data_IF_706687410723
#
_entry.id   IF_706687410723
#
_cell.length_a   1.000
_cell.length_b   1.000
_cell.length_c   1.000
_cell.angle_alpha   90.00
_cell.angle_beta   90.00
_cell.angle_gamma   90.00
#
_symmetry.space_group_name_H-M   'P 1'
#
loop_
_entity.id
_entity.type
_entity.pdbx_description
1 polymer ?
#
# COMPACT_ATOMS: atom_id res chain seq x y z
N UNK A 1 36.63 -4.39 16.56
CA UNK A 1 35.88 -3.52 15.99
C UNK A 1 34.65 -4.53 15.34
N UNK A 2 34.01 -4.36 16.30
CA UNK A 2 32.40 -5.10 16.60
C UNK A 2 31.37 -4.67 15.51
N UNK A 3 30.97 -5.47 14.77
CA UNK A 3 30.22 -5.41 13.93
C UNK A 3 28.79 -5.47 14.75
N UNK A 4 28.08 -4.24 14.36
CA UNK A 4 26.28 -4.96 14.43
C UNK A 4 25.90 -5.71 13.96
N UNK A 5 25.31 -7.01 15.03
CA UNK A 5 24.35 -7.56 14.65
C UNK A 5 23.18 -6.86 14.24
N UNK A 6 22.34 -7.28 13.25
CA UNK A 6 21.14 -6.67 12.73
C UNK A 6 20.12 -7.75 13.08
N UNK A 7 19.83 -7.18 14.00
CA UNK A 7 18.58 -8.26 14.86
C UNK A 7 17.04 -8.29 13.73
N UNK A 8 16.94 -9.55 13.31
CA UNK A 8 15.91 -9.68 12.41
C UNK A 8 14.48 -8.89 13.07
N UNK A 9 13.30 -8.32 12.17
CA UNK A 9 11.97 -7.80 12.80
C UNK A 9 11.48 -8.37 14.00
N UNK A 10 11.82 -8.02 14.82
CA UNK A 10 11.00 -8.26 16.31
C UNK A 10 9.05 -8.46 15.92
N UNK A 11 8.51 -8.86 16.22
CA UNK A 11 7.15 -9.54 16.09
C UNK A 11 6.78 -8.22 16.91
N UNK A 12 6.53 -7.10 16.20
CA UNK A 12 4.81 -6.27 17.02
C UNK A 12 3.92 -6.81 17.28
N UNK A 13 3.31 -7.83 17.31
CA UNK A 13 1.72 -8.49 17.42
C UNK A 13 1.16 -7.68 18.26
N UNK A 14 0.25 -6.56 17.76
CA UNK A 14 -0.41 -5.63 18.73
C UNK A 14 -1.15 -6.84 19.21
N UNK A 15 -1.01 -7.13 21.05
CA UNK A 15 -1.52 -7.70 21.71
C UNK A 15 -3.49 -8.06 22.10
N UNK A 16 -3.81 -7.26 21.09
CA UNK A 16 -5.82 -7.17 21.24
C UNK A 16 -6.16 -8.89 20.82
N UNK A 17 -5.83 -10.25 20.33
CA UNK A 17 -6.68 -11.22 19.91
C UNK A 17 -5.65 -11.90 19.58
N UNK A 18 -4.44 -12.57 20.34
CA UNK A 18 -3.78 -13.98 20.15
C UNK A 18 -4.24 -15.08 21.19
N UNK A 19 -4.45 -14.32 22.50
CA UNK A 19 -5.24 -15.15 23.50
C UNK A 19 -6.67 -16.02 23.48
N UNK A 20 -7.07 -16.32 22.43
CA UNK A 20 -8.46 -16.85 21.99
C UNK A 20 -8.46 -17.51 20.98
N UNK A 21 -7.69 -17.81 19.99
CA UNK A 21 -7.79 -18.86 18.88
C UNK A 21 -8.99 -19.84 19.38
N UNK A 22 -10.21 -19.29 19.29
CA UNK A 22 -11.27 -20.23 19.09
C UNK A 22 -11.28 -20.77 17.68
N UNK A 23 -11.45 -22.59 17.66
CA UNK A 23 -11.58 -23.15 16.54
C UNK A 23 -12.96 -22.69 15.47
N UNK A 24 -12.04 -21.94 14.90
CA UNK A 24 -13.20 -21.26 13.66
C UNK A 24 -13.44 -22.59 12.41
N UNK A 25 -14.57 -22.62 12.23
CA UNK A 25 -15.03 -23.38 11.21
C UNK A 25 -14.61 -23.14 10.04
N UNK A 26 -14.74 -21.45 9.41
CA UNK A 26 -14.05 -21.11 8.28
C UNK A 26 -13.57 -19.56 8.63
N UNK A 27 -12.82 -19.45 7.86
CA UNK A 27 -12.31 -17.79 7.72
C UNK A 27 -12.49 -17.02 6.69
N UNK A 28 -13.14 -15.94 6.38
CA UNK A 28 -13.92 -15.25 5.12
C UNK A 28 -12.46 -13.70 5.61
N UNK A 29 -11.58 -14.02 4.33
CA UNK A 29 -10.63 -13.50 4.48
C UNK A 29 -10.95 -12.21 3.32
N UNK A 30 -11.23 -11.25 3.69
CA UNK A 30 -11.17 -10.10 2.66
C UNK A 30 -9.95 -9.67 1.81
N UNK A 31 -10.14 -9.88 0.86
CA UNK A 31 -8.92 -9.47 0.08
C UNK A 31 -9.36 -7.96 -1.46
N UNK A 32 -8.70 -7.39 -0.62
CA UNK A 32 -8.20 -5.98 -1.55
C UNK A 32 -7.88 -6.29 -2.47
N UNK A 33 -7.89 -5.31 -3.64
CA UNK A 33 -6.87 -5.37 -4.72
C UNK A 33 -5.76 -4.81 -4.04
N UNK A 34 -4.69 -6.30 -4.70
CA UNK A 34 -3.41 -5.92 -3.94
C UNK A 34 -2.24 -5.76 -4.85
N UNK A 35 -2.04 -4.64 -4.70
CA UNK A 35 -0.50 -4.23 -5.19
C UNK A 35 0.71 -4.45 -4.16
N UNK A 36 0.41 -5.64 -3.41
CA UNK A 36 1.08 -5.86 -1.93
C UNK A 36 1.36 -7.24 -2.65
N UNK A 37 2.89 -7.38 -1.81
CA UNK A 37 3.23 -9.32 -1.94
C UNK A 37 2.47 -10.35 -1.79
N UNK A 38 1.14 -10.35 -2.62
CA UNK A 38 0.54 -11.78 -2.49
C UNK A 38 0.86 -12.99 -1.60
N UNK A 39 2.30 -13.09 -2.28
CA UNK A 39 3.02 -14.61 -1.77
C UNK A 39 2.65 -14.05 0.17
N UNK A 40 3.63 -13.14 0.41
CA UNK A 40 3.36 -12.65 2.08
C UNK A 40 1.85 -12.77 2.47
N UNK A 41 1.12 -12.32 1.82
CA UNK A 41 -0.53 -12.32 2.09
C UNK A 41 -0.91 -13.77 2.76
N UNK A 42 -1.05 -14.36 1.43
CA UNK A 42 -0.99 -15.96 1.42
C UNK A 42 -0.89 -16.59 2.41
N UNK A 43 0.59 -16.64 2.43
CA UNK A 43 1.70 -17.34 3.74
C UNK A 43 0.76 -17.01 5.10
N UNK A 44 0.42 -15.86 5.36
CA UNK A 44 -0.01 -15.39 6.72
C UNK A 44 -1.34 -15.61 6.70
N UNK A 45 -2.09 -16.21 5.32
CA UNK A 45 -3.73 -16.24 5.87
C UNK A 45 -3.08 -18.05 5.79
N UNK A 46 -2.30 -18.27 4.99
CA UNK A 46 -2.16 -20.35 5.48
C UNK A 46 -1.71 -20.35 6.92
N UNK A 47 -0.59 -19.66 7.67
CA UNK A 47 0.06 -19.84 9.18
C UNK A 47 -1.54 -19.57 10.05
N UNK A 48 -2.53 -19.01 10.18
CA UNK A 48 -3.32 -18.88 10.15
C UNK A 48 -4.73 -19.72 10.31
N UNK A 49 -4.82 -20.60 9.05
CA UNK A 49 -5.40 -21.48 8.99
C UNK A 49 -5.30 -22.72 9.49
N UNK A 50 -4.08 -23.42 9.14
CA UNK A 50 -3.41 -24.13 9.79
C UNK A 50 -3.55 -24.02 11.02
N UNK A 51 -2.99 -23.43 11.81
CA UNK A 51 -3.40 -23.01 13.08
C UNK A 51 -4.86 -23.34 13.74
N UNK A 52 -5.89 -22.98 12.90
CA UNK A 52 -6.83 -22.96 13.40
C UNK A 52 -7.86 -23.92 12.68
N UNK A 53 -7.44 -25.08 11.93
CA UNK A 53 -7.81 -26.01 11.50
C UNK A 53 -9.17 -25.24 10.19
N UNK A 54 -9.01 -24.06 10.09
CA UNK A 54 -10.16 -23.81 9.40
C UNK A 54 -10.10 -23.93 8.03
N UNK A 55 -11.27 -23.97 7.18
CA UNK A 55 -11.32 -23.69 5.86
C UNK A 55 -11.51 -21.97 5.41
N UNK A 56 -10.74 -21.85 4.68
CA UNK A 56 -10.33 -20.47 4.09
C UNK A 56 -11.16 -19.91 2.78
N UNK A 57 -12.18 -19.22 2.40
CA UNK A 57 -13.03 -18.18 1.53
C UNK A 57 -12.20 -17.11 1.52
N UNK A 58 -11.76 -16.65 0.31
CA UNK A 58 -10.87 -15.82 -0.18
C UNK A 58 -12.47 -15.08 -0.81
N UNK A 59 -12.55 -13.63 -0.68
CA UNK A 59 -13.23 -12.93 -0.79
C UNK A 59 -13.25 -11.65 -1.78
N UNK A 60 -13.05 -11.08 -3.11
CA UNK A 60 -12.75 -9.98 -3.32
C UNK A 60 -14.04 -9.28 -4.03
N UNK A 61 -14.20 -7.82 -3.97
CA UNK A 61 -15.02 -7.17 -4.15
C UNK A 61 -14.66 -6.99 -5.44
N UNK A 62 -15.89 -6.04 -6.52
CA UNK A 62 -15.77 -5.59 -7.13
C UNK A 62 -16.71 -4.61 -8.09
N UNK A 63 -16.47 -2.90 -8.69
CA UNK A 63 -17.74 -2.30 -8.38
C UNK A 63 -17.45 -2.04 -10.25
N UNK A 64 -16.62 -2.55 -11.03
CA UNK A 64 -17.06 -2.24 -12.83
C UNK A 64 -16.22 -3.56 -13.22
N UNK A 65 -17.16 -4.01 -13.90
CA UNK A 65 -17.08 -5.59 -14.59
C UNK A 65 -15.92 -5.90 -15.10
N UNK A 66 -15.26 -5.07 -15.61
CA UNK A 66 -13.61 -4.98 -16.58
C UNK A 66 -12.52 -5.82 -15.48
N UNK A 67 -12.93 -5.77 -14.10
CA UNK A 67 -11.88 -5.78 -12.94
C UNK A 67 -12.40 -7.08 -12.15
N UNK A 68 -13.57 -7.79 -13.26
CA UNK A 68 -13.79 -9.22 -12.35
C UNK A 68 -12.52 -10.54 -12.88
N UNK A 69 -12.50 -9.96 -14.20
CA UNK A 69 -11.32 -11.22 -14.54
C UNK A 69 -10.02 -11.23 -13.86
N UNK A 70 -9.40 -9.91 -13.60
CA UNK A 70 -7.84 -9.42 -12.82
C UNK A 70 -8.28 -10.44 -11.19
N UNK A 71 -9.44 -10.00 -10.83
CA UNK A 71 -9.32 -10.00 -9.27
C UNK A 71 -9.80 -11.67 -9.23
N UNK A 72 -10.52 -12.46 -10.27
CA UNK A 72 -10.54 -13.73 -9.97
C UNK A 72 -9.43 -14.63 -10.35
N UNK A 73 -8.67 -13.74 -11.11
CA UNK A 73 -7.03 -14.75 -11.01
C UNK A 73 -6.30 -14.53 -9.98
N UNK A 74 -6.39 -13.63 -9.35
CA UNK A 74 -5.68 -13.11 -7.87
C UNK A 74 -6.08 -13.89 -6.89
N UNK A 75 -7.45 -14.14 -6.77
CA UNK A 75 -7.99 -15.33 -5.51
C UNK A 75 -8.12 -16.62 -5.42
N UNK A 76 -7.91 -16.48 -7.32
CA UNK A 76 -7.85 -18.44 -7.62
C UNK A 76 -6.30 -18.42 -7.08
N UNK A 77 -5.72 -17.70 -7.92
CA UNK A 77 -3.86 -18.19 -7.68
C UNK A 77 -3.75 -18.13 -5.61
N UNK A 78 -4.35 -17.09 -4.78
CA UNK A 78 -4.52 -17.22 -3.85
C UNK A 78 -4.67 -18.49 -2.75
N UNK A 79 -6.01 -18.77 -3.51
CA UNK A 79 -6.65 -19.87 -3.28
C UNK A 79 -6.12 -21.41 -3.61
N UNK A 80 -5.50 -21.44 -4.19
CA UNK A 80 -4.70 -22.46 -4.84
C UNK A 80 -3.00 -22.32 -4.16
N UNK A 81 -2.81 -21.62 -3.99
CA UNK A 81 -0.83 -21.44 -2.45
C UNK A 81 -1.91 -22.20 -1.13
N UNK A 82 -2.45 -21.26 -0.97
CA UNK A 82 -3.75 -21.94 0.69
C UNK A 82 -3.90 -23.11 0.76
N UNK A 83 -4.26 -23.99 -0.16
CA UNK A 83 -4.94 -25.08 -0.10
C UNK A 83 -3.63 -25.99 -0.68
N UNK A 84 -3.74 -27.27 0.69
CA UNK A 84 -2.83 -27.96 1.10
C UNK A 84 -3.68 -29.68 1.61
N UNK A 85 -2.49 -30.51 1.80
CA UNK A 85 -3.56 -31.45 2.61
C UNK A 85 -4.24 -31.63 3.58
N UNK A 86 -4.25 -30.37 4.55
CA UNK A 86 -4.82 -29.88 5.67
C UNK A 86 -5.35 -28.90 5.62
N UNK A 87 -5.53 -27.37 4.55
CA UNK A 87 -6.35 -26.53 4.74
C UNK A 87 -6.93 -26.51 3.29
N UNK A 88 -8.09 -26.26 3.29
CA UNK A 88 -9.32 -25.73 1.49
C UNK A 88 -9.35 -24.93 1.70
N UNK A 89 -9.42 -23.74 0.63
CA UNK A 89 -9.48 -22.40 0.01
C UNK A 89 -10.44 -22.62 -0.65
N UNK A 90 -11.43 -21.30 -0.58
CA UNK A 90 -12.09 -21.01 -2.29
C UNK A 90 -11.56 -19.77 -2.83
N UNK A 91 -12.18 -19.26 -3.26
CA UNK A 91 -12.17 -17.66 -4.40
C UNK A 91 -13.74 -17.90 -4.72
N UNK A 92 -14.23 -16.47 -4.37
CA UNK A 92 -15.62 -15.84 -4.57
C UNK A 92 -15.01 -13.96 -5.02
N UNK A 93 -15.86 -13.96 -5.98
CA UNK A 93 -15.63 -12.78 -6.30
C UNK A 93 -17.09 -11.86 -6.22
N UNK A 94 -17.19 -11.24 -6.00
CA UNK A 94 -18.61 -10.56 -5.48
C UNK A 94 -19.09 -8.89 -6.13
N UNK A 95 -19.75 -8.55 -6.95
CA UNK A 95 -20.29 -6.83 -7.53
C UNK A 95 -21.13 -6.56 -6.10
N UNK A 96 -20.02 -5.56 -5.90
CA UNK A 96 -20.89 -4.56 -4.86
C UNK A 96 -19.42 -3.19 -4.54
N UNK A 97 -20.01 -2.69 -3.50
CA UNK A 97 -19.36 -1.27 -3.03
C UNK A 97 -19.46 -1.19 -2.20
N UNK A 98 -19.90 -1.77 -1.06
CA UNK A 98 -19.89 -2.16 0.32
C UNK A 98 -19.61 -3.69 1.22
N UNK A 99 -18.09 -3.85 1.69
CA UNK A 99 -17.80 -4.61 2.58
C UNK A 99 -18.53 -5.11 3.48
N UNK A 100 -19.47 -4.16 4.08
CA UNK A 100 -19.86 -4.44 5.28
C UNK A 100 -21.22 -5.64 4.80
N UNK A 101 -22.30 -4.69 3.94
CA UNK A 101 -23.19 -5.76 3.43
C UNK A 101 -22.94 -6.89 2.69
N UNK A 102 -21.75 -7.24 2.39
CA UNK A 102 -21.15 -8.42 2.00
C UNK A 102 -20.83 -9.38 2.99
N UNK A 103 -20.04 -8.57 3.77
CA UNK A 103 -19.74 -10.04 4.97
C UNK A 103 -20.83 -10.32 5.54
N UNK A 104 -22.15 -9.07 5.97
CA UNK A 104 -23.12 -9.59 6.58
C UNK A 104 -23.98 -10.25 5.59
N UNK A 105 -24.05 -10.70 4.76
CA UNK A 105 -25.04 -11.75 3.69
C UNK A 105 -24.34 -13.04 4.02
N UNK A 106 -22.78 -13.58 3.93
CA UNK A 106 -22.63 -14.42 3.92
C UNK A 106 -21.77 -15.10 5.21
N UNK A 107 -21.53 -13.99 6.17
CA UNK A 107 -21.23 -14.44 7.80
C UNK A 107 -22.15 -15.14 8.49
N UNK A 108 -21.69 -16.45 8.90
CA UNK A 108 -22.42 -17.18 9.87
C UNK A 108 -21.91 -17.43 11.37
N UNK A 109 -22.69 -18.30 12.05
CA UNK A 109 -21.91 -18.15 13.61
C UNK A 109 -20.65 -19.58 13.44
N UNK A 110 -19.67 -18.75 13.96
CA UNK A 110 -18.54 -19.72 14.00
C UNK A 110 -17.65 -19.01 12.93
N UNK A 111 -17.91 -18.13 12.44
CA UNK A 111 -17.26 -17.93 11.16
C UNK A 111 -16.21 -16.55 11.61
N UNK A 112 -15.08 -16.48 11.16
CA UNK A 112 -14.10 -15.35 11.53
C UNK A 112 -13.61 -14.80 10.28
N UNK A 113 -13.67 -13.44 10.45
CA UNK A 113 -13.51 -12.58 9.37
C UNK A 113 -11.90 -12.27 9.16
N UNK A 114 -10.91 -12.22 8.12
CA UNK A 114 -9.72 -11.79 8.14
C UNK A 114 -10.03 -10.59 7.42
N UNK A 115 -9.38 -9.59 7.54
CA UNK A 115 -8.84 -7.86 7.13
C UNK A 115 -7.60 -7.85 6.95
N UNK A 116 -7.13 -7.27 6.27
CA UNK A 116 -6.14 -6.45 6.00
C UNK A 116 -6.10 -5.38 6.37
N UNK A 117 -5.13 -4.81 7.51
CA UNK A 117 -4.92 -3.00 8.03
C UNK A 117 -4.95 -2.20 7.28
N UNK A 118 -4.23 -2.44 6.07
CA UNK A 118 -4.40 -1.23 5.01
C UNK A 118 -5.22 -1.02 4.56
N UNK A 119 -6.58 -2.06 4.63
CA UNK A 119 -7.60 -1.89 3.71
C UNK A 119 -8.40 -0.83 4.38
N UNK A 120 -8.61 0.88 3.29
CA UNK A 120 -9.62 1.94 3.72
C UNK A 120 -10.46 1.85 2.56
N UNK A 121 -11.53 1.95 2.85
CA UNK A 121 -13.23 2.26 2.31
C UNK A 121 -14.11 3.07 2.31
N UNK A 122 -14.85 4.09 1.45
CA UNK A 122 -15.50 5.11 1.35
C UNK A 122 -14.77 5.92 0.92
N UNK A 123 -15.71 6.99 0.92
CA UNK A 123 -15.09 8.22 0.57
C UNK A 123 -13.91 9.15 1.92
N UNK A 124 -14.55 8.56 2.96
CA UNK A 124 -13.54 8.90 4.07
C UNK A 124 -12.38 8.20 4.65
N UNK A 125 -12.07 7.56 3.74
CA UNK A 125 -10.91 6.66 3.96
C UNK A 125 -10.63 5.91 5.42
N UNK A 126 -11.71 5.74 6.00
CA UNK A 126 -11.29 4.87 7.25
C UNK A 126 -11.41 3.43 7.39
N UNK A 127 -10.85 2.50 8.25
CA UNK A 127 -10.13 1.56 8.20
C UNK A 127 -11.30 0.48 8.18
N UNK A 128 -11.03 -0.45 7.08
CA UNK A 128 -12.38 -1.60 7.05
C UNK A 128 -12.24 -2.24 8.51
N UNK A 129 -11.34 -2.59 9.42
CA UNK A 129 -11.13 -3.27 10.75
C UNK A 129 -12.41 -2.41 11.68
N UNK A 130 -12.34 -1.13 11.32
CA UNK A 130 -13.13 -0.29 12.27
C UNK A 130 -13.91 -0.19 12.09
N UNK A 131 -14.31 -0.06 10.85
CA UNK A 131 -16.28 -0.09 10.37
C UNK A 131 -16.97 -1.71 10.75
N UNK A 132 -16.26 -2.39 10.44
CA UNK A 132 -16.90 -4.29 10.52
C UNK A 132 -16.85 -4.16 12.01
N UNK A 133 -15.59 -4.11 12.94
CA UNK A 133 -16.25 -3.77 14.14
C UNK A 133 -17.03 -2.92 14.92
N UNK A 134 -16.91 -1.77 14.37
CA UNK A 134 -18.49 -1.01 14.66
C UNK A 134 -19.74 -1.84 14.24
N UNK A 135 -19.58 -1.85 13.30
CA UNK A 135 -21.40 -2.10 12.82
C UNK A 135 -21.74 -4.01 12.18
N UNK A 136 -20.60 -4.64 13.07
CA UNK A 136 -20.74 -6.20 12.71
C UNK A 136 -20.74 -7.36 13.59
N UNK A 137 -20.08 -6.35 14.70
CA UNK A 137 -19.93 -7.52 16.05
C UNK A 137 -19.55 -9.15 16.09
N UNK A 138 -18.57 -8.91 14.65
CA UNK A 138 -17.94 -10.41 14.40
C UNK A 138 -16.52 -10.35 14.97
N UNK A 139 -15.98 -11.93 15.52
CA UNK A 139 -14.65 -11.97 15.64
C UNK A 139 -13.69 -11.72 14.34
N UNK A 140 -12.62 -10.95 14.73
CA UNK A 140 -12.33 -10.08 13.44
C UNK A 140 -10.64 -9.95 13.68
N UNK A 141 -10.02 -10.77 12.91
CA UNK A 141 -8.69 -10.84 12.85
C UNK A 141 -8.17 -9.81 11.67
N UNK A 142 -6.86 -8.80 12.17
CA UNK A 142 -6.20 -8.24 11.35
C UNK A 142 -5.09 -8.41 11.14
N UNK A 143 -4.87 -8.51 9.72
CA UNK A 143 -3.16 -8.90 9.28
C UNK A 143 -2.63 -7.83 8.86
N UNK A 144 -1.55 -7.19 9.71
CA UNK A 144 -0.62 -6.31 9.56
C UNK A 144 0.60 -6.34 8.90
N UNK A 145 1.35 -5.82 8.18
CA UNK A 145 2.89 -5.60 7.83
C UNK A 145 3.10 -6.07 6.62
N UNK A 146 1.86 -6.02 5.54
CA UNK A 146 2.30 -6.69 4.18
C UNK A 146 2.19 -5.99 3.46
N UNK A 147 2.62 -4.32 3.22
CA UNK A 147 2.75 -3.38 2.76
C UNK A 147 4.22 -2.99 3.84
N UNK A 148 5.37 -2.78 2.93
CA UNK A 148 6.35 -1.62 3.48
C UNK A 148 5.74 -0.57 4.22
N UNK A 149 5.70 -0.47 5.51
CA UNK A 149 5.20 1.06 5.65
C UNK A 149 5.47 2.25 4.83
N UNK A 150 4.18 2.64 4.00
CA UNK A 150 4.47 3.70 3.17
C UNK A 150 4.24 4.71 4.21
N UNK A 151 5.39 5.50 5.01
CA UNK A 151 5.19 6.51 5.50
C UNK A 151 4.89 7.75 4.51
N UNK A 152 3.76 8.01 4.54
CA UNK A 152 2.81 8.86 3.95
C UNK A 152 2.74 10.10 5.05
N UNK A 153 3.78 10.54 5.54
CA UNK A 153 4.32 11.46 6.15
C UNK A 153 4.75 12.19 4.63
N UNK A 154 3.68 13.01 5.11
CA UNK A 154 3.73 13.96 4.03
C UNK A 154 5.19 14.78 3.53
N UNK A 155 6.01 14.33 2.49
CA UNK A 155 6.75 14.79 1.97
C UNK A 155 6.88 15.93 0.81
N UNK A 156 5.43 16.17 0.90
CA UNK A 156 4.39 17.32 0.38
C UNK A 156 5.19 18.70 0.04
N UNK A 157 5.92 19.16 1.43
CA UNK A 157 6.32 20.23 2.14
C UNK A 157 7.78 20.39 1.22
N UNK A 158 8.21 19.27 1.03
CA UNK A 158 10.04 19.10 0.61
C UNK A 158 9.52 18.91 -0.86
N UNK A 159 8.66 18.35 -1.37
CA UNK A 159 8.51 18.16 -2.72
C UNK A 159 8.07 19.73 -3.32
N UNK A 160 6.97 20.61 -2.74
CA UNK A 160 6.60 21.78 -3.02
C UNK A 160 8.06 22.92 -2.78
N UNK A 161 8.93 22.59 -2.10
CA UNK A 161 10.57 23.68 -1.72
C UNK A 161 11.23 22.80 -3.06
N UNK A 162 11.09 21.98 -2.98
CA UNK A 162 11.85 21.49 -4.68
C UNK A 162 11.72 21.49 -5.76
N UNK A 163 10.45 21.95 -5.75
CA UNK A 163 9.38 22.84 -7.39
C UNK A 163 9.86 24.28 -7.21
N UNK A 164 9.79 24.94 -6.08
CA UNK A 164 9.71 26.10 -5.84
C UNK A 164 11.12 26.57 -5.91
N UNK A 165 12.41 25.88 -5.88
CA UNK A 165 13.70 25.98 -5.81
C UNK A 165 14.24 25.66 -7.26
N UNK A 166 13.81 24.76 -7.88
CA UNK A 166 13.90 24.65 -9.33
C UNK A 166 13.34 25.73 -10.09
N UNK A 167 12.25 26.07 -9.90
CA UNK A 167 11.50 27.32 -10.65
C UNK A 167 12.32 28.70 -10.64
N UNK A 168 12.66 28.75 -9.07
CA UNK A 168 12.65 30.47 -9.22
C UNK A 168 14.49 30.18 -9.70
N UNK A 169 15.21 29.00 -9.99
CA UNK A 169 16.45 29.36 -10.57
C UNK A 169 16.16 29.37 -11.89
N UNK A 170 15.70 28.82 -12.37
CA UNK A 170 15.23 28.89 -13.94
C UNK A 170 14.95 30.46 -14.43
N UNK A 171 13.76 30.96 -13.38
CA UNK A 171 13.40 32.45 -13.89
C UNK A 171 14.80 33.64 -13.36
N UNK A 172 15.65 33.02 -12.56
CA UNK A 172 16.76 33.06 -12.26
C UNK A 172 17.40 33.60 -13.30
N UNK A 173 17.91 32.50 -13.82
CA UNK A 173 19.20 32.09 -15.32
C UNK A 173 18.06 32.82 -16.58
N UNK A 174 16.88 33.00 -16.61
CA UNK A 174 16.07 33.29 -17.99
C UNK A 174 16.05 34.80 -17.92
N UNK A 175 16.20 35.36 -16.38
CA UNK A 175 16.10 37.10 -16.58
C UNK A 175 17.34 37.38 -16.93
N UNK A 176 18.64 36.64 -16.22
CA UNK A 176 19.77 36.62 -16.42
C UNK A 176 20.40 36.67 -18.28
N UNK A 177 20.27 35.67 -18.69
CA UNK A 177 20.09 35.59 -20.13
C UNK A 177 19.44 37.07 -21.08
N UNK A 178 18.37 37.04 -20.58
CA UNK A 178 17.54 38.04 -21.28
C UNK A 178 18.42 39.53 -21.44
N UNK A 179 18.55 39.77 -20.32
CA UNK A 179 19.40 40.99 -19.60
C UNK A 179 20.59 40.99 -20.50
N UNK A 180 21.61 40.10 -20.61
CA UNK A 180 22.64 39.77 -21.49
C UNK A 180 22.34 40.02 -22.66
N UNK A 181 21.35 39.62 -23.51
CA UNK A 181 21.62 39.90 -24.73
C UNK A 181 20.80 41.11 -25.34
N UNK A 182 20.14 41.85 -24.24
CA UNK A 182 19.91 43.31 -24.12
C UNK A 182 21.45 44.21 -24.12
N UNK A 183 22.38 43.79 -23.53
CA UNK A 183 23.40 44.47 -23.09
C UNK A 183 24.81 44.52 -24.33
N UNK A 184 25.07 43.49 -24.75
CA UNK A 184 26.13 43.37 -26.09
C UNK A 184 26.70 42.44 -26.58
N UNK A 185 27.01 42.74 -27.92
CA UNK A 185 27.96 42.26 -28.70
C UNK A 185 28.73 41.03 -28.87
N UNK A 186 28.55 39.97 -29.59
CA UNK A 186 29.36 38.90 -29.88
C UNK A 186 30.28 38.28 -29.50
N UNK A 187 30.70 38.40 -27.56
CA UNK A 187 31.09 37.65 -27.04
C UNK A 187 30.09 37.08 -25.88
N UNK A 188 28.96 36.89 -26.14
CA UNK A 188 27.54 36.80 -25.45
C UNK A 188 27.67 35.10 -25.60
N UNK A 189 27.82 34.84 -27.05
CA UNK A 189 27.45 33.43 -27.59
C UNK A 189 28.18 32.29 -26.55
N UNK A 190 29.20 32.99 -26.02
CA UNK A 190 30.33 31.99 -24.98
C UNK A 190 30.08 31.79 -23.99
N UNK A 191 29.17 32.92 -22.97
CA UNK A 191 28.93 33.24 -21.58
C UNK A 191 27.10 32.62 -21.56
N UNK A 192 26.47 32.51 -23.03
CA UNK A 192 25.11 31.76 -22.78
C UNK A 192 25.28 30.39 -23.02
N UNK A 193 26.77 29.65 -23.24
CA UNK A 193 27.01 28.43 -23.55
C UNK A 193 27.26 27.93 -22.07
N UNK A 194 27.94 28.71 -21.47
CA UNK A 194 28.34 28.46 -20.45
C UNK A 194 27.12 28.16 -19.21
N UNK A 195 25.75 29.45 -19.41
CA UNK A 195 25.05 29.31 -18.42
C UNK A 195 24.47 28.11 -18.39
N UNK A 196 24.26 27.18 -19.65
CA UNK A 196 23.20 25.93 -19.45
C UNK A 196 23.98 24.78 -18.58
N UNK A 197 25.10 24.26 -18.33
CA UNK A 197 25.97 23.64 -17.66
C UNK A 197 25.91 23.68 -16.19
N UNK A 198 25.64 25.68 -15.66
CA UNK A 198 25.69 25.95 -14.64
C UNK A 198 24.30 25.69 -14.10
N UNK A 199 23.37 26.04 -14.35
CA UNK A 199 21.62 25.83 -14.18
C UNK A 199 21.26 24.39 -14.29
N UNK A 200 22.15 23.09 -14.84
CA UNK A 200 21.70 21.91 -14.79
C UNK A 200 22.40 21.47 -13.35
N UNK A 201 23.64 22.14 -13.05
CA UNK A 201 24.49 21.60 -11.79
C UNK A 201 23.74 22.41 -10.62
N UNK A 202 23.38 23.34 -10.49
CA UNK A 202 22.57 24.28 -10.00
C UNK A 202 21.15 23.43 -8.93
N UNK A 203 20.75 23.08 -10.05
CA UNK A 203 19.03 22.10 -10.20
C UNK A 203 19.97 20.54 -9.49
N UNK A 204 21.18 20.39 -9.74
CA UNK A 204 21.36 18.98 -9.19
C UNK A 204 21.45 19.09 -7.72
N UNK A 205 22.35 20.19 -7.36
CA UNK A 205 22.95 20.10 -6.05
C UNK A 205 21.37 20.95 -5.04
N UNK A 206 20.58 21.62 -5.69
CA UNK A 206 19.45 21.91 -4.99
C UNK A 206 18.57 20.48 -4.63
N UNK A 207 18.48 20.07 -5.94
CA UNK A 207 17.53 18.81 -5.39
C UNK A 207 18.24 17.35 -4.44
N UNK A 208 19.59 17.39 -4.54
CA UNK A 208 20.50 16.47 -3.80
C UNK A 208 20.26 16.99 -2.16
N UNK A 209 20.02 18.38 -1.75
CA UNK A 209 19.84 18.71 -0.13
C UNK A 209 18.25 18.97 0.08
N UNK A 210 17.32 18.63 -0.48
CA UNK A 210 16.33 18.61 -0.59
C UNK A 210 15.42 17.41 -0.43
N UNK A 211 16.08 16.49 -1.41
CA UNK A 211 15.83 15.32 -1.22
C UNK A 211 16.49 14.15 -0.28
#
# INVERSE_FOLDING_TARGET
MNKPVVAPPALTVTPASVSHLQPARRLIVLVPRLDADLTAATRRVWELADATGAHVQFLGLYNDPAQEPSLRRELVTMSAMVKDGRVSAEANVILGKDWVAVVKSRWQAGDTVVCFDEQRVGLSRRPLSQILQSDLDVPLYILSGLYPQNDSRSNWPAQAAAWIGSLAIILGFLALQVKTIHLAKEWTITLQLLSIPLEAWSIWVWNSLVG
#
